data_IF_834430681097
#
_entry.id   IF_834430681097
#
_cell.length_a   1.000
_cell.length_b   1.000
_cell.length_c   1.000
_cell.angle_alpha   90.00
_cell.angle_beta   90.00
_cell.angle_gamma   90.00
#
_symmetry.space_group_name_H-M   'P 1'
#
loop_
_entity.id
_entity.type
_entity.pdbx_description
1 polymer ?
#
# COMPACT_ATOMS: atom_id res chain seq x y z
N UNK A 1 -9.19 -1.01 8.57
CA UNK A 1 -9.37 0.30 7.89
C UNK A 1 -8.31 0.88 7.16
N UNK A 2 -7.16 1.32 7.50
CA UNK A 2 -5.69 1.84 6.81
C UNK A 2 -5.07 0.45 6.26
N UNK A 3 -5.31 -0.37 7.13
CA UNK A 3 -4.11 -1.74 6.71
C UNK A 3 -4.75 -2.42 5.57
N UNK A 4 -5.67 -2.32 4.97
CA UNK A 4 -6.75 -3.02 4.05
C UNK A 4 -6.82 -1.87 2.92
N UNK A 5 -6.62 -0.77 3.09
CA UNK A 5 -6.34 0.50 1.55
C UNK A 5 -4.86 0.28 1.11
N UNK A 6 -4.10 -0.08 1.73
CA UNK A 6 -2.53 -0.43 1.53
C UNK A 6 -1.94 -1.77 0.81
N UNK A 7 -3.07 -2.42 1.11
CA UNK A 7 -3.48 -4.08 0.09
C UNK A 7 -3.86 -3.86 -1.04
N UNK A 8 -4.65 -2.94 -1.74
CA UNK A 8 -5.30 -2.62 -2.80
C UNK A 8 -4.29 -2.97 -4.33
N UNK A 9 -5.35 -3.76 -5.37
CA UNK A 9 -4.44 -3.38 -6.51
C UNK A 9 -4.19 -2.41 -7.19
N UNK A 10 -3.18 -2.09 -7.97
CA UNK A 10 -2.87 -0.77 -8.69
C UNK A 10 -3.88 -0.76 -9.36
N UNK A 11 -5.11 -1.59 -10.58
CA UNK A 11 -6.33 -1.28 -10.93
C UNK A 11 -7.81 -0.81 -10.30
N UNK A 12 -7.01 -0.92 -8.98
CA UNK A 12 -8.21 -0.70 -7.83
C UNK A 12 -8.00 0.98 -7.81
N UNK A 13 -6.73 1.62 -7.72
CA UNK A 13 -6.30 2.53 -7.58
C UNK A 13 -6.40 3.53 -9.34
N UNK A 14 -6.84 3.14 -10.14
CA UNK A 14 -7.20 4.08 -11.18
C UNK A 14 -6.21 3.77 -12.06
N UNK A 15 -5.04 2.82 -11.79
CA UNK A 15 -3.99 2.62 -12.89
C UNK A 15 -4.07 1.18 -13.75
N UNK A 16 -4.30 1.97 -14.88
CA UNK A 16 -5.31 1.16 -15.95
C UNK A 16 -4.38 0.52 -16.63
N UNK A 17 -2.88 0.23 -16.11
CA UNK A 17 -1.53 -0.67 -17.73
C UNK A 17 -1.12 -1.33 -16.65
N UNK A 18 -0.80 -2.64 -16.81
CA UNK A 18 0.35 -3.54 -16.15
C UNK A 18 1.37 -3.63 -17.02
N UNK A 19 2.71 -3.71 -16.73
CA UNK A 19 3.92 -4.32 -17.31
C UNK A 19 3.34 -5.06 -18.88
N UNK A 20 3.04 -6.19 -18.19
CA UNK A 20 2.26 -7.04 -19.08
C UNK A 20 1.57 -6.59 -20.11
N UNK A 21 0.61 -5.73 -19.55
CA UNK A 21 -0.49 -5.22 -20.98
C UNK A 21 0.01 -4.45 -21.93
N UNK A 22 1.04 -3.81 -21.31
CA UNK A 22 1.79 -2.84 -22.46
C UNK A 22 2.88 -3.64 -23.23
N UNK A 23 3.41 -4.46 -22.80
CA UNK A 23 4.14 -5.71 -23.63
C UNK A 23 3.33 -5.99 -24.41
N UNK A 24 2.51 -6.91 -24.54
CA UNK A 24 1.27 -7.66 -25.15
C UNK A 24 0.46 -6.52 -26.15
N UNK A 25 0.54 -5.21 -26.07
CA UNK A 25 -0.84 -4.48 -26.83
C UNK A 25 0.08 -4.73 -28.18
N UNK A 26 -0.33 -4.66 -29.13
CA UNK A 26 -0.09 -4.44 -30.56
C UNK A 26 -1.28 -3.40 -30.60
N UNK A 27 -0.51 -2.51 -31.79
CA UNK A 27 -0.73 -1.06 -32.29
C UNK A 27 -1.73 -1.73 -33.60
N UNK A 28 -2.68 -1.31 -34.06
CA UNK A 28 -3.46 -0.77 -36.15
C UNK A 28 -2.66 -0.34 -36.68
N UNK A 29 -2.00 -1.10 -37.69
CA UNK A 29 -1.10 -0.49 -38.49
C UNK A 29 -1.42 0.54 -39.62
N UNK A 30 -1.36 1.82 -39.90
CA UNK A 30 -2.06 2.89 -40.41
C UNK A 30 -0.81 3.15 -41.83
N UNK A 31 -0.94 3.72 -42.56
CA UNK A 31 -0.25 4.11 -43.75
C UNK A 31 0.98 5.37 -43.62
N UNK A 32 0.56 5.69 -42.40
CA UNK A 32 1.43 6.71 -41.48
C UNK A 32 1.63 6.50 -40.63
N UNK A 33 2.96 6.43 -39.67
CA UNK A 33 2.77 6.43 -38.57
C UNK A 33 4.06 6.34 -37.46
N UNK A 34 4.17 6.26 -37.08
CA UNK A 34 5.85 6.34 -35.75
C UNK A 34 5.98 5.25 -36.30
N UNK A 35 7.36 4.81 -36.54
CA UNK A 35 8.11 3.70 -36.77
C UNK A 35 8.30 2.64 -35.69
N UNK A 36 7.75 0.79 -35.93
CA UNK A 36 7.49 0.28 -34.99
C UNK A 36 8.57 0.01 -33.95
N UNK A 37 10.22 0.14 -34.56
CA UNK A 37 11.00 -0.36 -33.71
C UNK A 37 11.69 0.92 -32.89
N UNK A 38 11.16 1.82 -33.26
CA UNK A 38 11.43 3.39 -31.93
C UNK A 38 9.85 3.04 -31.25
N UNK A 39 9.16 2.96 -31.34
CA UNK A 39 7.74 2.41 -30.33
C UNK A 39 8.29 1.52 -29.48
N UNK A 40 8.86 0.27 -29.80
CA UNK A 40 8.91 -1.01 -29.41
C UNK A 40 10.46 -0.42 -28.31
N UNK A 41 11.09 -0.03 -28.60
CA UNK A 41 12.52 0.78 -28.00
C UNK A 41 11.81 1.93 -26.74
N UNK A 42 10.80 2.48 -26.86
CA UNK A 42 10.36 3.46 -26.44
C UNK A 42 9.30 2.50 -25.14
N UNK A 43 8.67 1.69 -25.52
CA UNK A 43 7.73 0.97 -24.60
C UNK A 43 8.48 0.28 -23.36
N UNK A 44 9.27 -0.32 -24.27
CA UNK A 44 10.61 -1.28 -23.72
C UNK A 44 11.18 -0.27 -21.82
N UNK A 45 11.46 1.13 -22.40
CA UNK A 45 11.57 1.62 -21.50
C UNK A 45 10.64 2.37 -20.10
N UNK A 46 9.04 2.40 -20.84
CA UNK A 46 8.35 2.44 -19.99
C UNK A 46 7.81 1.44 -18.88
N UNK A 47 8.33 0.34 -19.81
CA UNK A 47 7.53 -1.27 -18.81
C UNK A 47 8.69 -1.25 -17.58
N UNK A 48 10.20 -1.40 -18.16
CA UNK A 48 11.55 -0.96 -16.96
C UNK A 48 11.09 -0.25 -15.77
N UNK A 49 10.52 0.95 -16.54
CA UNK A 49 10.14 2.07 -14.81
C UNK A 49 8.90 1.60 -14.54
N UNK A 50 7.29 1.16 -14.96
CA UNK A 50 6.51 0.51 -14.50
C UNK A 50 7.01 -0.31 -13.54
N UNK A 51 7.79 -1.21 -13.42
CA UNK A 51 8.26 -2.67 -12.88
C UNK A 51 8.75 -1.68 -11.61
N UNK A 52 10.10 -0.97 -12.21
CA UNK A 52 10.57 -0.66 -10.77
C UNK A 52 9.61 0.29 -9.62
N UNK A 53 8.54 1.14 -10.31
CA UNK A 53 7.73 1.76 -9.72
C UNK A 53 7.02 0.90 -8.77
N UNK A 54 6.33 -0.47 -9.41
CA UNK A 54 5.93 -1.32 -8.43
C UNK A 54 6.81 -1.83 -7.71
N UNK A 55 7.99 -2.25 -7.65
CA UNK A 55 8.86 -2.45 -6.76
C UNK A 55 8.92 -1.41 -5.55
N UNK A 56 9.27 -0.32 -5.89
CA UNK A 56 9.09 0.54 -4.90
C UNK A 56 7.81 0.73 -4.15
N UNK A 57 6.90 0.68 -4.64
CA UNK A 57 6.13 0.53 -3.83
C UNK A 57 5.63 -0.15 -3.04
N UNK A 58 5.92 -1.49 -3.42
CA UNK A 58 5.94 -2.44 -2.85
C UNK A 58 7.12 -2.76 -1.50
N UNK A 59 7.67 -2.66 -1.91
CA UNK A 59 8.99 -2.24 -0.45
C UNK A 59 8.07 -1.35 0.92
N UNK A 60 8.10 0.26 0.23
CA UNK A 60 6.95 0.72 0.72
C UNK A 60 5.72 0.69 1.57
N UNK A 61 4.83 -0.02 0.96
CA UNK A 61 4.03 -0.97 1.48
C UNK A 61 4.76 -1.83 2.94
N UNK A 62 5.39 -2.56 2.30
CA UNK A 62 6.12 -3.64 3.42
C UNK A 62 6.32 -2.39 4.47
N UNK A 63 7.41 -1.74 3.91
CA UNK A 63 7.99 -1.08 5.51
C UNK A 63 6.86 -0.28 6.06
N UNK A 64 5.57 0.50 5.38
CA UNK A 64 4.65 0.76 6.60
C UNK A 64 3.59 0.13 7.33
N UNK A 65 3.20 -1.27 6.84
CA UNK A 65 2.94 -2.20 7.29
C UNK A 65 4.04 -3.16 8.75
N UNK A 66 5.12 -2.69 8.35
CA UNK A 66 6.37 -3.10 9.41
C UNK A 66 6.35 -2.03 10.57
N UNK A 67 6.21 -0.82 10.24
CA UNK A 67 6.28 0.27 11.22
C UNK A 67 4.72 0.47 11.94
N UNK A 68 3.36 -0.03 11.22
CA UNK A 68 2.16 0.03 11.98
C UNK A 68 1.90 -1.12 12.78
N UNK A 69 2.84 -2.23 12.73
CA UNK A 69 2.96 -2.91 13.71
C UNK A 69 3.99 -2.95 15.15
N UNK A 70 4.40 -2.09 14.61
CA UNK A 70 5.21 -1.76 16.25
C UNK A 70 5.06 -0.51 17.11
N UNK A 71 4.35 0.18 15.67
CA UNK A 71 3.49 1.45 16.56
C UNK A 71 2.37 1.11 17.09
N UNK A 72 1.94 -0.10 17.73
CA UNK A 72 1.11 -0.10 18.50
C UNK A 72 1.83 -0.01 19.85
N UNK A 73 1.51 1.16 20.43
CA UNK A 73 2.27 1.01 22.21
C UNK A 73 0.40 1.13 22.43
N UNK A 74 0.24 -0.20 22.47
CA UNK A 74 -0.54 -0.12 23.84
C UNK A 74 0.08 -0.23 25.07
N UNK A 75 0.96 1.12 25.29
CA UNK A 75 1.82 1.33 26.67
C UNK A 75 0.88 1.10 27.49
N UNK A 76 -0.25 0.95 27.80
CA UNK A 76 -0.82 0.21 28.77
C UNK A 76 -0.21 -1.06 29.00
N UNK A 77 0.27 -1.42 30.02
CA UNK A 77 0.63 -2.92 30.50
C UNK A 77 -0.43 -3.58 30.32
N UNK A 78 -0.94 -4.80 29.65
CA UNK A 78 -2.24 -5.03 29.85
C UNK A 78 -2.29 -5.44 31.29
N UNK A 79 -3.57 -4.92 31.82
CA UNK A 79 -4.06 -4.66 33.25
C UNK A 79 -3.86 -3.54 33.96
N UNK A 80 -3.38 -2.51 33.51
CA UNK A 80 -3.26 -0.84 33.77
C UNK A 80 -4.48 -0.53 34.25
N UNK A 81 -5.46 -0.65 33.07
CA UNK A 81 -6.78 -0.47 33.10
C UNK A 81 -7.34 -1.16 33.93
N UNK A 82 -6.71 -2.18 34.44
CA UNK A 82 -7.64 -3.54 35.29
C UNK A 82 -7.85 -2.44 36.72
N UNK A 83 -6.48 -2.52 37.27
CA UNK A 83 -5.79 -1.70 38.11
C UNK A 83 -6.32 -0.68 38.72
N UNK A 84 -6.59 0.99 37.78
CA UNK A 84 -7.00 1.83 37.72
C UNK A 84 -8.13 1.74 38.03
N UNK A 85 -9.22 0.63 37.97
CA UNK A 85 -10.31 0.41 38.64
C UNK A 85 -10.89 0.47 39.80
N UNK A 86 -9.37 -0.68 39.90
CA UNK A 86 -9.53 -1.62 41.24
C UNK A 86 -9.46 -0.38 42.44
N UNK A 87 -8.26 0.59 42.31
CA UNK A 87 -8.20 1.86 42.79
C UNK A 87 -9.13 2.77 42.97
N UNK A 88 -9.65 3.15 41.73
CA UNK A 88 -10.99 4.29 41.83
C UNK A 88 -11.89 3.42 43.10
N UNK A 89 -12.37 2.26 42.92
CA UNK A 89 -13.26 1.72 43.68
C UNK A 89 -12.50 1.88 45.60
N UNK A 90 -11.42 1.00 45.58
CA UNK A 90 -11.03 0.76 47.11
C UNK A 90 -10.63 2.61 47.41
N UNK A 91 -9.88 3.16 46.75
CA UNK A 91 -10.03 4.59 47.31
C UNK A 91 -10.91 6.01 47.41
N UNK A 92 -12.00 5.47 46.31
CA UNK A 92 -13.01 6.43 46.26
C UNK A 92 -14.48 5.42 46.52
N UNK A 93 -15.19 4.36 46.84
CA UNK A 93 -15.81 3.44 47.26
C UNK A 93 -17.26 3.56 46.00
N UNK A 94 -16.53 4.28 45.00
CA UNK A 94 -17.95 4.21 43.64
C UNK A 94 -17.38 4.46 42.44
N UNK A 95 -16.89 4.35 41.68
CA UNK A 95 -16.70 4.51 40.27
C UNK A 95 -17.26 5.53 39.31
N UNK A 96 -16.16 6.97 39.02
CA UNK A 96 -16.69 7.91 38.91
C UNK A 96 -17.52 8.04 37.56
N UNK A 97 -18.48 8.06 37.03
CA UNK A 97 -19.33 7.64 36.04
C UNK A 97 -18.61 9.03 35.11
#
# INVERSE_FOLDING_TARGET
MEKERLLRKPTEQGIELTPLEIHMHEFDHRLRGYDQDQVNDYLDRIIKDYETYNKIIKELQEYVVMLLNHATPSSVPAGLHQRLRELEIHCFGRPKD
#
